data_IF_105150326613
#
_entry.id   IF_105150326613
#
_cell.length_a   1.000
_cell.length_b   1.000
_cell.length_c   1.000
_cell.angle_alpha   90.00
_cell.angle_beta   90.00
_cell.angle_gamma   90.00
#
_symmetry.space_group_name_H-M   'P 1'
#
loop_
_entity.id
_entity.type
_entity.pdbx_description
1 polymer ?
#
# COMPACT_ATOMS: atom_id res chain seq x y z
N UNK A 1 88.27 10.69 4.19
CA UNK A 1 88.11 9.10 3.18
C UNK A 1 86.59 8.96 2.68
N UNK A 2 86.13 9.31 1.48
CA UNK A 2 85.10 8.87 0.76
C UNK A 2 83.88 9.70 0.89
N UNK A 3 83.36 10.56 0.44
CA UNK A 3 82.50 10.79 -0.78
C UNK A 3 81.19 10.96 0.17
N UNK A 4 79.77 11.52 -0.39
CA UNK A 4 79.82 12.59 -1.13
C UNK A 4 78.66 14.25 -1.10
N UNK A 5 78.93 15.10 -0.70
CA UNK A 5 77.84 15.53 -1.43
C UNK A 5 76.30 15.40 -1.89
N UNK A 6 75.00 16.03 -1.54
CA UNK A 6 74.55 17.02 -2.07
C UNK A 6 73.76 17.61 -2.02
N UNK A 7 73.52 19.01 -1.61
CA UNK A 7 72.52 19.81 -1.73
C UNK A 7 70.88 19.79 -1.93
N UNK A 8 70.49 20.25 -0.55
CA UNK A 8 69.39 21.36 -0.64
C UNK A 8 68.51 22.03 -1.81
N UNK A 9 67.19 21.27 -1.68
CA UNK A 9 66.44 22.12 -2.64
C UNK A 9 65.31 22.26 -1.63
N UNK A 10 64.44 23.36 -1.14
CA UNK A 10 63.53 23.81 -0.62
C UNK A 10 62.62 23.70 -1.26
N UNK A 11 61.63 22.72 -1.37
CA UNK A 11 60.28 23.10 -2.01
C UNK A 11 59.44 23.56 -1.23
N UNK A 12 59.19 24.88 -1.37
CA UNK A 12 57.93 25.65 -0.71
C UNK A 12 56.17 24.64 -1.73
N UNK A 13 55.77 23.81 -1.47
CA UNK A 13 54.71 23.58 -1.89
C UNK A 13 53.59 23.99 -1.09
N UNK A 14 53.30 25.31 -1.73
CA UNK A 14 51.80 26.06 -1.52
C UNK A 14 50.39 24.74 -1.65
N UNK A 15 50.00 24.44 -0.49
CA UNK A 15 48.75 23.37 -0.49
C UNK A 15 47.59 24.30 -1.10
N UNK A 16 47.33 24.59 -2.39
CA UNK A 16 46.47 24.84 -2.71
C UNK A 16 45.48 23.94 -2.64
N UNK A 17 44.40 24.88 -1.55
CA UNK A 17 42.99 24.41 -1.16
C UNK A 17 42.01 23.79 -2.44
N UNK A 18 42.19 22.74 -2.86
CA UNK A 18 40.43 22.21 -3.04
C UNK A 18 39.72 22.47 -2.19
N UNK A 19 39.08 23.41 -2.14
CA UNK A 19 37.46 23.21 -1.38
C UNK A 19 36.91 22.27 -2.63
N UNK A 20 36.56 21.15 -2.16
CA UNK A 20 35.73 20.18 -2.45
C UNK A 20 34.40 21.07 -2.01
N UNK A 21 34.00 21.47 -3.58
CA UNK A 21 32.44 22.37 -3.13
C UNK A 21 31.74 20.80 -2.62
N UNK A 22 31.38 20.72 -1.14
CA UNK A 22 30.32 19.89 -1.18
C UNK A 22 28.97 20.29 -1.90
N UNK A 23 29.12 19.00 -2.19
CA UNK A 23 27.32 18.77 -3.33
C UNK A 23 26.11 19.84 -2.65
N UNK A 24 25.84 20.55 -2.70
CA UNK A 24 25.28 21.43 -2.19
C UNK A 24 23.91 20.47 -2.10
N UNK A 25 23.42 20.26 -0.80
CA UNK A 25 21.97 19.55 -0.56
C UNK A 25 20.76 20.03 -0.64
N UNK A 26 20.28 19.26 -2.41
CA UNK A 26 19.20 19.96 -2.42
C UNK A 26 17.81 19.36 -2.27
N UNK A 27 17.04 20.23 -1.15
CA UNK A 27 15.63 20.20 -0.99
C UNK A 27 14.20 20.33 -0.64
N UNK A 28 12.89 20.09 -1.21
CA UNK A 28 11.59 20.26 -1.03
C UNK A 28 10.62 19.38 -0.26
N UNK A 29 9.19 20.29 0.04
CA UNK A 29 8.26 19.56 1.04
C UNK A 29 7.03 19.32 0.13
N UNK A 30 6.09 17.80 0.20
CA UNK A 30 5.11 18.32 0.24
C UNK A 30 3.84 19.01 0.48
N UNK A 31 3.48 19.74 0.44
CA UNK A 31 2.26 20.74 1.07
C UNK A 31 0.75 20.29 1.01
N UNK A 32 0.79 19.27 0.18
CA UNK A 32 -0.77 18.64 0.07
C UNK A 32 -1.10 17.87 -0.88
N UNK A 33 -1.98 17.48 -1.16
CA UNK A 33 -2.40 16.38 -2.21
C UNK A 33 -3.30 17.30 -3.21
N UNK A 34 -2.99 17.40 -4.28
CA UNK A 34 -3.43 18.15 -5.64
C UNK A 34 -4.44 17.96 -5.77
N UNK A 35 -5.77 18.36 -5.62
CA UNK A 35 -7.33 18.15 -5.82
C UNK A 35 -7.36 18.52 -7.13
N UNK A 36 -7.12 19.03 -7.99
CA UNK A 36 -7.60 19.82 -9.31
C UNK A 36 -8.04 18.59 -10.35
N UNK A 37 -7.37 17.81 -10.32
CA UNK A 37 -8.31 16.37 -11.35
C UNK A 37 -9.30 15.54 -10.45
N UNK A 38 -9.54 15.88 -8.87
CA UNK A 38 -10.10 15.30 -7.83
C UNK A 38 -11.86 15.35 -8.03
N UNK A 39 -12.46 14.52 -7.66
CA UNK A 39 -14.09 14.84 -7.33
C UNK A 39 -13.88 14.16 -6.57
N UNK A 40 -14.70 14.59 -4.76
CA UNK A 40 -14.80 13.76 -3.74
C UNK A 40 -16.24 13.94 -3.79
N UNK A 41 -17.02 12.47 -3.19
CA UNK A 41 -18.52 11.80 -3.44
C UNK A 41 -18.80 13.02 -2.07
N UNK A 42 -20.21 13.89 -2.68
CA UNK A 42 -20.49 15.26 -1.70
C UNK A 42 -21.32 14.32 -0.59
N UNK A 43 -21.31 14.71 1.12
CA UNK A 43 -22.20 14.51 2.13
C UNK A 43 -23.45 14.09 1.82
N UNK A 44 -24.51 13.58 2.24
CA UNK A 44 -24.61 12.96 3.58
C UNK A 44 -23.38 11.57 3.42
N UNK A 45 -22.26 11.74 4.48
CA UNK A 45 -21.75 10.38 4.39
C UNK A 45 -22.14 9.65 5.55
N UNK A 46 -22.43 8.32 5.36
CA UNK A 46 -23.40 7.35 5.98
C UNK A 46 -22.11 6.53 6.48
N UNK A 47 -21.66 6.10 8.07
CA UNK A 47 -20.66 5.35 8.51
C UNK A 47 -20.65 4.02 7.91
N UNK A 48 -19.55 3.68 7.96
CA UNK A 48 -19.31 2.14 7.33
C UNK A 48 -19.85 1.89 5.90
N UNK A 49 -19.69 2.98 5.06
CA UNK A 49 -20.01 2.74 3.65
C UNK A 49 -18.85 3.32 2.79
N UNK A 50 -17.82 2.78 1.98
CA UNK A 50 -17.06 3.30 0.96
C UNK A 50 -17.47 4.06 0.06
N UNK A 51 -16.35 5.30 0.20
CA UNK A 51 -16.91 6.82 -0.61
C UNK A 51 -15.62 6.53 -1.67
N UNK A 52 -15.81 6.51 -2.89
CA UNK A 52 -14.52 7.59 -4.14
C UNK A 52 -14.70 8.84 -3.91
N UNK A 53 -12.96 9.22 -3.42
CA UNK A 53 -12.58 10.24 -4.39
C UNK A 53 -12.10 10.10 -5.85
N UNK A 54 -12.65 10.72 -6.65
CA UNK A 54 -12.54 9.90 -8.10
C UNK A 54 -11.43 10.51 -9.09
N UNK A 55 -10.66 9.96 -9.52
CA UNK A 55 -9.15 10.45 -10.10
C UNK A 55 -9.39 10.81 -11.43
N UNK A 56 -9.57 11.95 -11.97
CA UNK A 56 -10.02 12.25 -13.53
C UNK A 56 -8.23 12.08 -13.84
N UNK A 57 -8.24 12.38 -15.41
CA UNK A 57 -7.06 12.10 -16.46
C UNK A 57 -6.68 13.66 -16.64
N UNK A 58 -7.96 14.27 -16.25
CA UNK A 58 -7.06 15.84 -16.39
C UNK A 58 -7.93 16.86 -15.76
N UNK A 59 -7.51 18.20 -15.48
CA UNK A 59 -8.36 19.05 -14.64
C UNK A 59 -9.86 19.00 -15.20
N UNK A 60 -10.07 18.74 -16.55
CA UNK A 60 -11.34 18.88 -17.06
C UNK A 60 -12.65 17.81 -16.79
N UNK A 61 -12.13 16.73 -15.94
CA UNK A 61 -12.99 15.73 -15.39
C UNK A 61 -13.99 14.90 -16.02
N UNK A 62 -13.28 14.44 -17.41
CA UNK A 62 -14.53 14.32 -18.33
C UNK A 62 -13.80 12.43 -18.63
N UNK A 63 -13.23 12.05 -18.20
CA UNK A 63 -12.34 10.22 -17.79
C UNK A 63 -11.70 10.15 -16.84
N UNK A 64 -11.63 9.08 -15.87
CA UNK A 64 -11.52 8.78 -14.56
C UNK A 64 -10.93 7.24 -14.49
N UNK A 65 -9.55 6.71 -14.56
CA UNK A 65 -8.85 5.54 -14.10
C UNK A 65 -9.06 4.98 -13.10
N UNK A 66 -9.54 5.73 -11.97
CA UNK A 66 -9.72 5.09 -10.41
C UNK A 66 -10.15 6.29 -9.58
N UNK A 67 -9.91 5.92 -8.42
CA UNK A 67 -10.36 6.63 -7.19
C UNK A 67 -9.09 6.61 -5.98
N UNK A 68 -9.40 7.05 -5.07
CA UNK A 68 -8.69 7.30 -3.85
C UNK A 68 -10.56 6.45 -2.79
N UNK A 69 -10.04 5.59 -2.21
CA UNK A 69 -11.18 5.10 -1.77
C UNK A 69 -11.20 4.97 -0.62
N UNK A 70 -12.28 5.16 0.26
CA UNK A 70 -12.05 5.55 1.85
C UNK A 70 -13.57 4.79 2.22
N UNK A 71 -13.70 4.29 3.45
CA UNK A 71 -15.29 3.59 4.47
C UNK A 71 -14.59 5.12 5.55
N UNK A 72 -16.17 5.57 5.35
CA UNK A 72 -16.29 6.81 6.26
C UNK A 72 -16.37 5.83 8.05
N UNK A 73 -15.74 5.97 8.32
CA UNK A 73 -15.19 5.51 10.08
C UNK A 73 -14.63 6.56 11.04
N UNK A 74 -13.56 6.09 11.23
CA UNK A 74 -12.31 6.49 11.81
C UNK A 74 -11.13 6.87 10.38
N UNK A 75 -11.99 7.21 9.58
CA UNK A 75 -11.32 8.01 7.45
C UNK A 75 -12.45 8.71 7.82
N UNK A 76 -11.99 9.95 7.42
CA UNK A 76 -13.14 10.81 6.73
C UNK A 76 -12.60 11.19 5.88
N UNK A 77 -13.70 12.28 4.40
CA UNK A 77 -13.35 12.76 3.47
C UNK A 77 -12.05 13.57 3.37
N UNK A 78 -11.28 13.34 2.36
CA UNK A 78 -11.18 12.74 1.33
C UNK A 78 -10.58 11.40 0.95
N UNK A 79 -10.30 10.89 2.28
CA UNK A 79 -9.69 9.54 2.57
C UNK A 79 -8.03 9.52 2.49
N UNK A 80 -7.38 11.09 1.80
CA UNK A 80 -5.91 10.89 1.69
C UNK A 80 -5.61 12.53 2.06
N UNK A 81 -4.34 12.59 3.20
CA UNK A 81 -3.74 13.46 3.36
C UNK A 81 -2.45 13.22 3.76
N UNK A 82 -1.20 14.54 3.66
CA UNK A 82 -0.09 14.75 4.25
C UNK A 82 -0.04 15.29 5.36
N UNK A 83 0.77 14.28 6.03
CA UNK A 83 1.35 14.95 7.34
C UNK A 83 3.14 15.25 7.08
N UNK A 84 3.30 16.37 7.83
CA UNK A 84 4.68 16.78 7.67
C UNK A 84 5.30 17.21 8.68
N UNK A 85 4.81 16.77 9.82
CA UNK A 85 4.56 16.66 11.30
C UNK A 85 4.04 16.04 12.31
N UNK A 86 4.42 14.76 11.87
CA UNK A 86 3.85 13.70 12.87
C UNK A 86 4.07 14.30 14.22
N UNK A 87 3.20 14.10 15.16
CA UNK A 87 3.32 14.80 17.20
C UNK A 87 4.13 14.25 18.17
N UNK A 88 4.46 12.72 17.92
CA UNK A 88 4.96 12.02 18.52
C UNK A 88 6.60 11.42 18.05
N UNK A 89 7.25 11.44 16.53
CA UNK A 89 8.31 11.19 16.26
C UNK A 89 8.87 12.46 14.98
N UNK A 90 7.80 13.42 15.08
CA UNK A 90 8.01 14.78 13.65
C UNK A 90 8.36 13.76 12.15
N UNK A 91 8.34 12.52 12.12
CA UNK A 91 8.13 11.96 10.77
C UNK A 91 6.97 12.42 9.67
N UNK A 92 7.16 12.32 8.26
CA UNK A 92 6.04 13.13 7.55
C UNK A 92 5.74 11.64 6.67
N UNK A 93 4.76 11.39 6.61
CA UNK A 93 3.93 10.59 5.63
C UNK A 93 2.65 10.83 4.54
N UNK A 94 2.19 10.19 3.86
CA UNK A 94 0.99 9.71 3.24
C UNK A 94 0.18 8.72 3.60
N UNK A 95 -1.14 9.54 4.05
CA UNK A 95 -2.14 8.82 4.53
C UNK A 95 -3.21 8.91 4.90
N UNK A 96 -4.19 8.45 5.41
CA UNK A 96 -5.80 8.79 5.28
C UNK A 96 -5.88 9.76 6.07
N UNK A 97 -6.66 10.72 5.92
CA UNK A 97 -7.49 11.40 6.78
C UNK A 97 -8.40 11.14 7.63
N UNK A 98 -8.95 11.70 9.12
CA UNK A 98 -9.77 11.09 9.76
C UNK A 98 -8.91 11.60 10.98
N UNK A 99 -9.26 10.89 12.23
CA UNK A 99 -9.08 10.62 13.77
C UNK A 99 -8.25 9.48 14.14
N UNK A 100 -7.50 9.26 14.82
CA UNK A 100 -6.82 8.11 15.85
C UNK A 100 -8.12 7.42 16.57
N UNK A 101 -8.50 6.23 15.98
CA UNK A 101 -9.69 5.47 16.75
C UNK A 101 -9.75 5.05 18.16
N UNK A 102 -8.27 5.55 19.08
CA UNK A 102 -7.94 5.22 19.95
C UNK A 102 -7.96 6.40 21.32
N UNK A 103 -7.82 7.67 20.60
CA UNK A 103 -7.93 8.51 21.45
C UNK A 103 -8.49 9.62 20.61
N UNK A 104 -9.19 10.09 19.77
CA UNK A 104 -9.64 10.90 19.10
C UNK A 104 -8.95 11.97 18.25
N UNK A 105 -7.40 11.91 18.46
CA UNK A 105 -6.98 13.27 18.07
C UNK A 105 -6.78 13.09 16.02
N UNK A 106 -6.16 14.05 15.88
CA UNK A 106 -5.94 13.93 14.38
C UNK A 106 -4.71 12.51 13.91
N UNK A 107 -5.49 12.37 12.81
CA UNK A 107 -4.72 10.91 13.09
C UNK A 107 -3.42 11.01 12.33
N UNK A 108 -2.40 9.98 13.13
CA UNK A 108 -0.67 10.61 12.83
C UNK A 108 -0.07 9.40 12.26
N UNK A 109 1.00 9.73 11.86
CA UNK A 109 1.77 8.40 11.16
C UNK A 109 2.47 7.44 12.73
N UNK A 110 2.37 7.80 13.37
CA UNK A 110 2.55 7.09 14.73
C UNK A 110 1.59 6.18 15.12
N UNK A 111 0.80 6.47 14.78
CA UNK A 111 -0.77 6.18 15.45
C UNK A 111 -0.35 4.62 15.27
N UNK A 112 -1.31 3.75 16.35
CA UNK A 112 -1.43 2.53 16.47
C UNK A 112 -1.73 1.35 15.40
N UNK A 113 -1.30 0.23 15.30
CA UNK A 113 -2.17 -0.58 14.11
C UNK A 113 -3.28 -0.58 14.59
N UNK A 114 -4.09 -1.15 13.09
CA UNK A 114 -5.31 -1.21 12.35
C UNK A 114 -6.01 0.76 12.72
N UNK A 115 -5.79 1.31 13.37
CA UNK A 115 -5.90 3.05 12.75
C UNK A 115 -6.55 3.19 11.29
N UNK A 116 -6.36 2.34 10.25
CA UNK A 116 -6.95 2.62 9.16
C UNK A 116 -5.58 4.09 8.25
N UNK A 117 -4.88 3.64 8.92
CA UNK A 117 -3.83 4.74 8.12
C UNK A 117 -3.71 4.89 6.55
N UNK A 118 -3.79 3.41 6.07
CA UNK A 118 -3.51 2.85 4.30
C UNK A 118 -4.13 3.65 3.84
N UNK A 119 -3.67 4.79 3.23
CA UNK A 119 -4.05 5.59 1.86
C UNK A 119 -4.85 4.50 1.13
N UNK A 120 -5.83 4.80 0.13
CA UNK A 120 -6.00 3.28 -1.11
C UNK A 120 -6.71 3.69 -2.43
N UNK A 121 -5.75 3.63 -3.14
CA UNK A 121 -5.97 3.84 -4.57
C UNK A 121 -6.32 2.13 -5.63
N UNK A 122 -7.37 2.69 -5.92
CA UNK A 122 -8.19 1.79 -6.43
C UNK A 122 -8.16 2.11 -8.15
N UNK A 123 -7.66 1.13 -9.16
CA UNK A 123 -7.66 1.50 -10.13
C UNK A 123 -9.01 0.85 -11.01
N UNK A 124 -9.70 0.86 -12.21
CA UNK A 124 -10.78 0.12 -12.79
C UNK A 124 -11.23 0.30 -14.43
N UNK A 125 -9.84 0.44 -15.14
CA UNK A 125 -10.12 0.52 -16.53
C UNK A 125 -8.81 0.10 -17.38
N UNK A 126 -8.30 -0.09 -16.55
CA UNK A 126 -6.28 -1.13 -17.02
C UNK A 126 -5.89 0.31 -17.47
N UNK A 127 -6.00 1.49 -17.35
CA UNK A 127 -5.09 3.06 -17.84
C UNK A 127 -4.30 3.61 -16.08
N UNK A 128 -3.54 4.05 -16.62
CA UNK A 128 -2.61 4.67 -15.74
C UNK A 128 -3.07 5.48 -15.03
N UNK A 129 -3.28 5.34 -13.69
CA UNK A 129 -3.43 6.21 -12.18
C UNK A 129 -2.97 7.48 -12.16
N UNK A 130 -2.84 8.72 -12.09
CA UNK A 130 -2.32 9.42 -11.79
C UNK A 130 -2.78 10.22 -10.05
N UNK A 131 -1.84 10.31 -9.48
CA UNK A 131 -2.09 11.14 -7.96
C UNK A 131 -0.76 11.88 -8.31
N UNK A 132 -2.03 13.13 -7.93
CA UNK A 132 -0.96 15.04 -8.09
C UNK A 132 -0.87 15.09 -6.60
N UNK A 133 0.91 15.79 -6.38
CA UNK A 133 1.24 16.03 -5.11
C UNK A 133 1.40 17.72 -5.42
N UNK A 134 1.19 18.83 -4.40
CA UNK A 134 1.65 20.33 -4.40
C UNK A 134 2.90 19.93 -3.77
N UNK A 135 4.02 20.83 -4.28
CA UNK A 135 4.83 21.06 -3.27
C UNK A 135 5.53 22.68 -3.44
N UNK A 136 5.76 22.72 -2.12
CA UNK A 136 6.52 23.83 -1.60
C UNK A 136 7.62 24.13 -2.66
N UNK A 137 8.34 24.74 -2.74
CA UNK A 137 9.65 25.43 -3.10
C UNK A 137 10.33 25.98 -1.86
N UNK A 138 11.58 25.00 -0.95
CA UNK A 138 11.92 25.39 -0.07
C UNK A 138 13.21 24.83 0.02
N UNK A 139 14.25 25.06 0.94
CA UNK A 139 15.24 24.57 1.42
C UNK A 139 15.10 23.04 2.18
N UNK A 140 13.91 22.18 2.30
CA UNK A 140 14.38 21.28 3.45
C UNK A 140 14.44 19.98 2.59
N UNK A 141 14.64 18.79 2.66
CA UNK A 141 15.20 17.94 2.38
C UNK A 141 13.82 17.15 2.95
N UNK A 142 12.83 16.39 2.64
CA UNK A 142 11.88 15.67 3.39
C UNK A 142 11.17 14.57 2.80
N UNK A 143 11.42 13.57 3.50
CA UNK A 143 11.52 11.92 3.12
C UNK A 143 10.08 11.35 3.80
N UNK A 144 9.04 11.17 3.55
CA UNK A 144 7.51 10.68 3.25
C UNK A 144 7.64 8.96 3.38
N UNK A 145 6.67 8.61 4.45
CA UNK A 145 6.70 7.45 4.37
C UNK A 145 5.46 7.33 3.77
N UNK A 146 5.47 6.54 2.05
CA UNK A 146 3.88 6.25 1.91
C UNK A 146 2.96 4.86 2.41
N UNK A 147 2.55 5.27 3.15
CA UNK A 147 1.22 3.92 4.11
C UNK A 147 0.08 3.57 2.89
N UNK A 148 0.18 2.71 1.85
CA UNK A 148 -1.05 2.35 1.17
C UNK A 148 -0.94 1.26 0.80
N UNK A 149 -2.56 1.26 0.15
CA UNK A 149 -3.26 0.34 -0.19
C UNK A 149 -3.41 0.12 -1.67
N UNK A 150 -2.85 -0.63 -2.81
CA UNK A 150 -3.15 -0.66 -3.89
C UNK A 150 -4.69 -1.67 -4.48
N UNK A 151 -4.99 -1.43 -4.98
CA UNK A 151 -6.48 -2.05 -5.35
C UNK A 151 -6.58 -2.50 -6.54
N UNK A 152 -6.80 -3.84 -6.99
CA UNK A 152 -7.22 -4.05 -8.44
C UNK A 152 -8.96 -3.92 -8.54
N UNK A 153 -9.43 -3.02 -8.96
CA UNK A 153 -10.63 -2.71 -8.87
C UNK A 153 -11.15 -3.36 -10.63
N UNK A 154 -10.33 -3.71 -11.44
CA UNK A 154 -10.80 -3.84 -13.10
C UNK A 154 -11.54 -5.01 -13.46
N UNK A 155 -11.81 -5.22 -14.33
CA UNK A 155 -12.67 -6.45 -14.64
C UNK A 155 -11.49 -7.67 -15.29
N UNK A 156 -10.20 -7.13 -15.16
CA UNK A 156 -8.94 -7.97 -15.48
C UNK A 156 -8.23 -8.31 -14.56
N UNK A 157 -8.01 -9.61 -14.08
CA UNK A 157 -6.49 -9.49 -13.14
C UNK A 157 -5.32 -8.85 -13.60
N UNK A 158 -4.40 -8.28 -12.49
CA UNK A 158 -3.62 -7.82 -12.82
C UNK A 158 -2.19 -8.91 -12.48
N UNK A 159 -1.45 -8.89 -13.23
CA UNK A 159 -0.27 -9.87 -13.24
C UNK A 159 0.53 -8.90 -12.22
N UNK A 160 0.26 -7.45 -11.51
CA UNK A 160 1.37 -7.08 -10.92
C UNK A 160 1.05 -5.10 -11.28
N UNK A 161 2.05 -4.15 -10.78
CA UNK A 161 1.85 -3.05 -11.25
C UNK A 161 3.48 -2.38 -11.15
N UNK A 162 3.47 -1.37 -12.06
CA UNK A 162 4.79 -0.68 -12.05
C UNK A 162 4.14 1.24 -11.86
N UNK A 163 4.95 1.76 -10.39
CA UNK A 163 4.81 3.05 -10.27
C UNK A 163 5.98 3.87 -10.76
N UNK A 164 5.68 4.67 -11.06
CA UNK A 164 6.65 6.20 -11.91
C UNK A 164 6.50 7.43 -10.85
N UNK A 165 7.26 8.16 -10.71
CA UNK A 165 7.40 9.72 -10.26
C UNK A 165 7.86 10.42 -11.50
N UNK A 166 7.20 11.52 -11.66
CA UNK A 166 7.10 12.50 -12.60
C UNK A 166 6.26 13.75 -12.75
N UNK A 167 6.19 14.23 -13.84
CA UNK A 167 5.65 15.35 -14.52
C UNK A 167 4.45 15.42 -15.19
N UNK A 168 3.71 16.57 -15.41
CA UNK A 168 2.51 16.39 -16.47
C UNK A 168 2.85 17.43 -16.83
N UNK A 169 3.45 17.47 -17.94
CA UNK A 169 3.95 18.72 -19.23
C UNK A 169 2.87 18.95 -20.31
N UNK A 170 2.43 19.80 -20.58
CA UNK A 170 1.07 19.84 -21.79
C UNK A 170 0.10 19.03 -21.54
N UNK A 171 -0.37 18.17 -20.73
CA UNK A 171 -0.97 16.92 -20.63
C UNK A 171 -0.28 15.73 -20.27
N UNK A 172 1.01 15.68 -20.87
CA UNK A 172 1.56 14.58 -20.73
C UNK A 172 2.82 14.32 -20.13
N UNK A 173 2.02 13.16 -19.39
CA UNK A 173 3.57 12.26 -18.35
C UNK A 173 5.09 12.42 -18.64
N UNK A 174 5.95 13.29 -17.87
CA UNK A 174 6.80 13.00 -18.30
C UNK A 174 7.71 12.61 -16.89
N UNK A 175 8.70 11.38 -17.50
CA UNK A 175 8.78 10.42 -15.91
C UNK A 175 10.23 11.73 -15.19
N UNK A 176 9.96 11.47 -14.06
CA UNK A 176 11.13 12.09 -13.69
C UNK A 176 12.71 11.52 -14.18
N UNK A 177 14.26 12.16 -13.41
CA UNK A 177 15.32 11.81 -14.28
C UNK A 177 16.07 11.92 -12.75
N UNK A 178 16.98 10.82 -12.83
CA UNK A 178 18.37 10.63 -12.01
C UNK A 178 18.64 11.92 -11.11
N UNK A 179 18.41 12.18 -10.28
CA UNK A 179 19.23 13.32 -9.40
C UNK A 179 18.78 14.55 -9.57
N UNK A 180 17.00 14.98 -9.92
CA UNK A 180 16.27 15.80 -10.34
C UNK A 180 15.91 16.21 -8.98
N UNK A 181 15.97 15.45 -7.75
CA UNK A 181 15.67 15.98 -6.54
C UNK A 181 13.89 14.89 -6.31
N UNK A 182 13.51 14.59 -7.02
CA UNK A 182 12.28 13.44 -6.90
C UNK A 182 12.71 11.92 -6.77
N UNK A 183 12.67 11.44 -6.05
CA UNK A 183 12.66 9.63 -5.92
C UNK A 183 12.43 8.92 -4.76
N UNK A 184 12.05 7.71 -5.16
CA UNK A 184 12.05 6.52 -4.16
C UNK A 184 12.91 6.18 -3.39
N UNK A 185 12.74 6.03 -2.37
CA UNK A 185 14.26 6.28 -0.89
C UNK A 185 14.17 4.91 -0.03
N UNK A 186 14.83 5.02 0.84
CA UNK A 186 14.85 4.03 1.92
C UNK A 186 14.14 5.14 2.88
N UNK A 187 14.16 4.67 4.07
CA UNK A 187 13.87 5.20 4.90
C UNK A 187 14.61 6.46 5.51
N UNK A 188 15.70 6.29 5.15
CA UNK A 188 16.87 7.40 5.55
C UNK A 188 16.78 8.54 4.35
N UNK A 189 16.14 8.38 3.23
CA UNK A 189 15.90 9.35 2.26
C UNK A 189 17.25 9.05 1.24
N UNK A 190 17.46 7.92 1.40
CA UNK A 190 18.75 7.49 0.09
C UNK A 190 18.13 6.71 -1.05
N UNK A 191 17.99 7.25 -2.09
CA UNK A 191 17.55 6.55 -3.39
C UNK A 191 17.97 5.75 -4.00
N UNK A 192 17.21 4.82 -4.40
CA UNK A 192 17.59 3.77 -4.77
C UNK A 192 18.40 3.66 -6.34
N UNK A 193 19.73 3.84 -6.12
CA UNK A 193 19.85 4.08 -7.42
C UNK A 193 21.12 2.60 -8.08
N UNK A 194 20.39 2.01 -7.91
CA UNK A 194 20.01 0.27 -8.43
C UNK A 194 18.80 -0.34 -8.16
N UNK A 195 18.70 -1.08 -9.38
CA UNK A 195 17.96 -1.93 -8.95
C UNK A 195 17.93 -2.56 -7.87
N UNK A 196 17.33 -2.62 -6.81
CA UNK A 196 17.21 -3.50 -5.59
C UNK A 196 16.60 -4.71 -6.13
N UNK A 197 17.22 -5.91 -6.59
CA UNK A 197 16.93 -7.06 -6.97
C UNK A 197 16.95 -8.21 -5.12
N UNK A 198 17.22 -7.08 -4.29
CA UNK A 198 16.94 -8.23 -2.91
C UNK A 198 15.65 -7.89 -1.97
N UNK A 199 15.19 -8.46 -1.30
CA UNK A 199 14.18 -8.56 -0.23
C UNK A 199 14.38 -7.24 0.85
N UNK A 200 13.91 -6.16 0.94
CA UNK A 200 13.87 -4.97 1.55
C UNK A 200 13.25 -5.41 2.78
N UNK A 201 13.54 -4.97 3.84
CA UNK A 201 12.70 -5.11 5.19
C UNK A 201 11.40 -4.75 4.49
N UNK A 202 10.29 -5.35 5.60
CA UNK A 202 9.21 -4.46 5.46
C UNK A 202 8.81 -2.83 5.83
N UNK A 203 9.83 -2.37 6.54
CA UNK A 203 9.41 -1.43 7.32
C UNK A 203 10.22 -0.32 6.05
N UNK A 204 10.79 -0.98 4.82
CA UNK A 204 11.80 -0.09 4.31
C UNK A 204 11.08 -0.13 2.77
N UNK A 205 10.79 -1.04 2.13
CA UNK A 205 9.67 -1.38 0.59
C UNK A 205 9.15 -2.57 0.69
N UNK A 206 8.13 -2.80 0.63
CA UNK A 206 7.09 -4.27 1.01
C UNK A 206 5.55 -3.83 -0.05
N UNK A 207 5.47 -5.01 -0.83
CA UNK A 207 3.85 -5.35 -1.70
C UNK A 207 3.62 -6.34 -0.94
N UNK A 208 2.71 -6.56 0.25
CA UNK A 208 2.41 -7.66 0.62
C UNK A 208 0.44 -7.54 1.03
N UNK A 209 0.45 -8.88 0.55
CA UNK A 209 -1.19 -9.03 1.08
C UNK A 209 -1.46 -9.13 2.79
N UNK A 210 -2.62 -8.67 2.86
CA UNK A 210 -3.04 -9.19 5.03
C UNK A 210 -2.30 -10.02 5.33
N UNK A 211 -1.79 -9.91 6.44
CA UNK A 211 -1.14 -10.45 7.02
C UNK A 211 -2.15 -11.60 7.33
N UNK A 212 -3.52 -11.52 8.16
CA UNK A 212 -4.84 -12.19 8.67
C UNK A 212 -4.57 -13.20 7.13
N UNK A 213 -4.56 -13.70 5.57
CA UNK A 213 -4.83 -14.29 4.83
C UNK A 213 -3.13 -15.10 4.73
N UNK A 214 -1.98 -14.54 4.89
CA UNK A 214 -0.89 -15.40 5.06
C UNK A 214 0.20 -14.80 6.18
N UNK A 215 1.04 -15.32 6.63
CA UNK A 215 2.28 -15.04 7.33
C UNK A 215 1.98 -15.78 8.63
N UNK A 216 3.75 -16.19 9.52
CA UNK A 216 3.64 -16.19 11.04
C UNK A 216 3.23 -15.44 11.64
N UNK A 217 2.53 -15.68 13.15
CA UNK A 217 2.27 -14.85 14.06
C UNK A 217 3.32 -14.26 14.52
N UNK A 218 3.34 -12.81 14.51
CA UNK A 218 4.19 -11.78 14.89
C UNK A 218 3.86 -10.81 16.25
N UNK A 219 4.31 -9.96 16.50
CA UNK A 219 3.86 -8.96 17.41
C UNK A 219 2.61 -8.32 17.21
N UNK A 220 2.52 -7.89 16.14
CA UNK A 220 1.31 -7.18 15.78
C UNK A 220 0.59 -8.20 15.34
N UNK A 221 0.24 -9.14 15.07
CA UNK A 221 -0.56 -10.07 15.18
C UNK A 221 -0.29 -11.58 15.08
N UNK A 222 -0.68 -11.67 16.45
CA UNK A 222 -0.42 -12.93 17.25
C UNK A 222 -1.43 -14.20 16.69
N UNK A 223 -1.97 -14.51 15.72
CA UNK A 223 -2.28 -15.33 14.79
C UNK A 223 -1.89 -15.51 13.73
N UNK A 224 -1.49 -16.91 12.97
CA UNK A 224 -0.98 -17.22 11.75
C UNK A 224 -2.18 -16.81 10.76
N UNK A 225 -1.66 -16.12 9.67
CA UNK A 225 -2.36 -16.10 8.42
C UNK A 225 -3.28 -17.22 7.75
N UNK A 226 -4.81 -17.19 7.59
CA UNK A 226 -5.25 -18.47 7.00
C UNK A 226 -4.87 -19.11 6.45
N UNK A 227 -4.60 -18.62 4.57
CA UNK A 227 -3.88 -19.59 3.91
C UNK A 227 -2.75 -20.11 3.88
N UNK A 228 -1.68 -20.02 4.24
CA UNK A 228 -0.71 -19.87 4.89
C UNK A 228 -0.06 -19.26 6.02
N UNK A 229 0.01 -20.58 7.23
CA UNK A 229 0.64 -19.91 8.08
C UNK A 229 2.31 -19.46 7.97
N UNK A 230 2.82 -19.72 7.24
CA UNK A 230 4.16 -20.33 7.45
C UNK A 230 5.25 -18.53 6.83
N UNK A 231 4.72 -18.51 5.69
CA UNK A 231 4.91 -17.08 4.66
C UNK A 231 3.80 -16.05 4.47
N UNK A 232 3.86 -15.02 4.37
CA UNK A 232 4.03 -14.04 3.68
C UNK A 232 3.21 -13.72 2.67
N UNK A 233 2.37 -13.72 1.60
CA UNK A 233 1.79 -13.32 0.39
C UNK A 233 2.10 -11.97 -0.06
N UNK A 234 2.55 -11.84 -1.12
CA UNK A 234 2.86 -10.64 -1.91
C UNK A 234 3.41 -11.00 -2.94
N UNK A 235 4.26 -9.52 -3.41
CA UNK A 235 5.10 -9.01 -4.45
C UNK A 235 6.56 -9.08 -4.54
N UNK A 236 7.56 -9.38 -4.60
CA UNK A 236 9.01 -9.03 -4.93
C UNK A 236 8.64 -7.96 -5.58
N UNK A 237 9.56 -6.31 -5.30
CA UNK A 237 9.99 -5.22 -5.39
C UNK A 237 11.16 -4.89 -6.30
N UNK A 238 11.08 -4.26 -7.41
CA UNK A 238 12.55 -3.93 -7.76
C UNK A 238 12.18 -2.30 -7.79
N UNK A 239 13.16 -1.24 -7.38
CA UNK A 239 13.00 -0.09 -7.15
C UNK A 239 14.07 0.41 -7.61
N UNK A 240 14.22 1.41 -8.57
CA UNK A 240 14.91 2.26 -8.66
C UNK A 240 14.91 3.79 -8.15
N UNK A 241 15.20 5.05 -8.49
CA UNK A 241 15.19 6.16 -7.83
C UNK A 241 13.77 6.80 -8.82
N UNK A 242 13.41 6.33 -9.69
CA UNK A 242 12.31 6.99 -10.91
C UNK A 242 10.93 5.93 -10.55
N UNK A 243 11.67 4.87 -9.96
CA UNK A 243 10.47 3.74 -10.79
C UNK A 243 10.19 2.71 -9.43
N UNK A 244 9.06 2.29 -9.23
CA UNK A 244 9.09 0.84 -8.60
C UNK A 244 8.42 -0.16 -9.30
N UNK A 245 8.73 -1.40 -9.14
CA UNK A 245 7.89 -2.40 -10.11
C UNK A 245 7.83 -3.76 -9.60
N UNK A 246 6.51 -4.41 -9.58
CA UNK A 246 6.63 -5.61 -9.16
C UNK A 246 7.73 -6.53 -9.88
N UNK A 247 8.20 -7.63 -9.27
CA UNK A 247 8.75 -8.65 -9.65
C UNK A 247 7.80 -9.82 -9.96
N UNK A 248 8.08 -10.82 -9.43
CA UNK A 248 7.18 -12.44 -8.91
C UNK A 248 6.12 -12.36 -8.17
N UNK A 249 4.81 -12.70 -8.35
CA UNK A 249 4.05 -12.79 -7.28
C UNK A 249 5.12 -13.88 -6.22
N UNK A 250 4.10 -13.68 -4.80
CA UNK A 250 4.76 -14.84 -4.31
C UNK A 250 4.23 -16.55 -4.63
N UNK A 251 4.89 -17.58 -4.73
CA UNK A 251 4.32 -18.68 -5.18
C UNK A 251 3.30 -19.43 -4.36
N UNK A 252 3.43 -19.55 -2.95
CA UNK A 252 2.12 -19.53 -2.49
C UNK A 252 0.90 -18.70 -2.54
N UNK A 253 0.82 -17.44 -2.94
CA UNK A 253 -0.16 -16.97 -3.71
C UNK A 253 -0.51 -17.45 -5.13
N UNK A 254 0.21 -17.61 -5.92
CA UNK A 254 -0.17 -18.16 -7.03
C UNK A 254 -0.58 -19.28 -7.44
N UNK A 255 0.03 -20.45 -6.33
CA UNK A 255 -0.31 -21.69 -6.38
C UNK A 255 -1.74 -21.63 -6.46
N UNK A 256 -2.63 -20.94 -5.40
CA UNK A 256 -3.97 -20.91 -4.74
C UNK A 256 -4.67 -19.97 -5.66
N UNK A 257 -4.25 -18.82 -6.01
CA UNK A 257 -5.32 -17.88 -7.34
C UNK A 257 -4.34 -17.60 -8.25
N UNK A 258 -3.46 -18.22 -8.58
CA UNK A 258 -2.96 -17.64 -10.33
C UNK A 258 -2.35 -16.05 -9.96
N UNK A 259 -2.75 -14.97 -10.95
CA UNK A 259 -2.63 -13.99 -10.79
C UNK A 259 -3.46 -12.97 -9.78
N UNK A 260 -3.07 -11.54 -9.57
CA UNK A 260 -3.97 -10.61 -8.82
C UNK A 260 -5.72 -11.18 -8.71
N UNK A 261 -5.96 -11.37 -7.59
CA UNK A 261 -7.47 -11.24 -7.74
C UNK A 261 -7.51 -9.41 -7.89
N UNK A 262 -8.85 -9.70 -9.05
CA UNK A 262 -9.35 -8.24 -8.93
C UNK A 262 -10.67 -8.38 -8.19
N UNK A 263 -11.10 -7.40 -7.59
CA UNK A 263 -12.52 -7.08 -6.63
C UNK A 263 -13.57 -8.03 -7.00
N UNK A 264 -13.91 -8.16 -8.31
CA UNK A 264 -14.68 -9.03 -8.63
C UNK A 264 -14.81 -10.35 -8.83
N UNK A 265 -13.47 -10.73 -8.64
CA UNK A 265 -13.15 -12.29 -8.76
C UNK A 265 -12.44 -12.74 -7.45
N UNK A 266 -12.25 -11.89 -6.13
CA UNK A 266 -11.98 -12.47 -5.37
C UNK A 266 -12.97 -14.01 -4.90
N UNK A 267 -12.59 -15.10 -4.03
CA UNK A 267 -13.13 -15.89 -3.36
C UNK A 267 -14.19 -15.44 -2.43
N UNK A 268 -15.32 -15.95 -2.41
CA UNK A 268 -16.49 -15.80 -0.81
C UNK A 268 -16.36 -16.68 -0.12
N UNK A 269 -16.33 -15.90 1.30
CA UNK A 269 -15.86 -16.76 2.62
C UNK A 269 -16.98 -16.61 3.91
N UNK A 270 -16.87 -17.82 4.52
CA UNK A 270 -17.61 -17.85 6.12
C UNK A 270 -17.06 -17.07 6.86
N UNK A 271 -16.70 -15.73 7.72
CA UNK A 271 -17.04 -14.77 8.49
C UNK A 271 -17.42 -15.56 9.84
N UNK A 272 -17.12 -15.60 11.12
CA UNK A 272 -17.27 -15.31 12.41
C UNK A 272 -16.81 -14.03 13.38
N UNK A 273 -18.23 -13.57 13.40
CA UNK A 273 -17.96 -12.14 14.37
C UNK A 273 -18.22 -12.65 15.61
N UNK A 274 -16.72 -12.53 16.11
CA UNK A 274 -16.35 -13.11 17.88
C UNK A 274 -16.75 -12.22 19.05
N UNK A 275 -17.66 -10.95 18.27
CA UNK A 275 -17.96 -10.34 19.43
C UNK A 275 -19.28 -9.25 19.08
N UNK A 276 -19.79 -10.66 18.20
CA UNK A 276 -21.47 -9.89 17.98
C UNK A 276 -21.75 -8.33 17.22
N UNK A 277 -20.11 -7.51 16.76
CA UNK A 277 -20.42 -6.85 15.97
C UNK A 277 -19.97 -6.57 14.39
N UNK A 278 -20.48 -6.97 13.63
CA UNK A 278 -20.38 -6.49 12.29
C UNK A 278 -19.32 -5.49 11.50
N UNK A 279 -19.30 -4.78 12.65
CA UNK A 279 -18.74 -3.57 12.11
C UNK A 279 -16.85 -3.83 12.40
N UNK A 280 -16.64 -4.61 13.32
CA UNK A 280 -15.47 -5.12 13.68
C UNK A 280 -14.45 -6.39 12.56
N UNK A 281 -13.44 -5.94 12.71
CA UNK A 281 -12.79 -7.44 11.65
C UNK A 281 -13.27 -8.67 12.16
N UNK A 282 -14.12 -9.37 11.39
CA UNK A 282 -14.63 -10.88 11.83
C UNK A 282 -13.56 -11.89 10.97
N UNK A 283 -13.55 -13.17 12.10
CA UNK A 283 -12.37 -13.85 11.69
C UNK A 283 -13.36 -15.03 10.19
N UNK A 284 -12.31 -15.10 9.35
CA UNK A 284 -11.93 -15.86 8.34
C UNK A 284 -12.33 -17.07 8.68
N UNK A 285 -13.61 -17.86 8.33
CA UNK A 285 -13.59 -19.66 8.81
C UNK A 285 -13.63 -20.38 7.63
N UNK A 286 -14.03 -20.33 6.57
CA UNK A 286 -13.78 -21.21 5.16
C UNK A 286 -14.17 -20.03 4.16
N UNK A 287 -13.56 -20.82 2.97
CA UNK A 287 -14.19 -19.66 1.71
C UNK A 287 -14.47 -21.01 0.58
N UNK A 288 -15.16 -20.08 -0.35
CA UNK A 288 -16.18 -21.34 -1.29
C UNK A 288 -14.55 -21.51 -2.08
N UNK A 289 -14.33 -23.03 -2.24
CA UNK A 289 -13.04 -23.87 -3.62
C UNK A 289 -14.53 -23.84 -4.96
N UNK A 290 -14.73 -22.97 -5.52
CA UNK A 290 -15.66 -22.48 -6.41
C UNK A 290 -16.17 -21.56 -6.91
N UNK A 291 -17.39 -21.24 -7.63
CA UNK A 291 -18.08 -20.31 -7.77
C UNK A 291 -18.84 -20.23 -7.01
N UNK A 292 -18.88 -18.84 -6.12
CA UNK A 292 -20.32 -18.18 -5.38
C UNK A 292 -21.28 -17.52 -6.07
N UNK A 293 -22.23 -17.97 -6.33
CA UNK A 293 -23.68 -17.81 -6.94
C UNK A 293 -24.52 -16.95 -5.86
N UNK A 294 -24.14 -15.51 -6.17
CA UNK A 294 -24.96 -14.36 -5.40
C UNK A 294 -26.32 -14.53 -5.97
N UNK A 295 -27.29 -14.76 -5.14
CA UNK A 295 -28.64 -15.22 -4.90
C UNK A 295 -29.19 -13.53 -4.25
N UNK A 296 -28.86 -12.96 -3.41
CA UNK A 296 -29.40 -11.35 -3.23
C UNK A 296 -27.45 -10.89 -3.17
N UNK A 297 -27.52 -10.05 -3.62
CA UNK A 297 -26.39 -8.51 -3.51
C UNK A 297 -26.43 -7.42 -2.22
N UNK A 298 -27.65 -7.79 -2.29
CA UNK A 298 -27.67 -6.65 -0.98
C UNK A 298 -27.25 -7.21 0.22
N UNK A 299 -28.12 -8.54 0.66
CA UNK A 299 -27.75 -9.31 1.53
C UNK A 299 -26.54 -10.19 1.86
N UNK A 300 -25.86 -10.39 0.83
CA UNK A 300 -24.49 -11.13 0.72
C UNK A 300 -24.74 -12.03 0.51
N UNK A 301 -25.97 -12.58 0.36
CA UNK A 301 -26.13 -14.21 0.66
C UNK A 301 -26.30 -15.02 -1.07
N UNK A 302 -25.58 -16.08 -0.33
CA UNK A 302 -26.15 -16.73 -1.82
C UNK A 302 -25.18 -18.33 -1.73
N UNK A 303 -24.58 -19.00 -2.70
CA UNK A 303 -24.36 -20.55 -1.76
C UNK A 303 -23.08 -20.68 -2.71
N UNK A 304 -22.24 -21.77 -2.80
CA UNK A 304 -20.96 -22.32 -3.24
C UNK A 304 -21.32 -23.53 -4.52
N UNK A 305 -21.41 -23.03 -5.52
CA UNK A 305 -21.16 -23.81 -6.74
C UNK A 305 -19.81 -24.37 -6.60
N UNK A 306 -19.37 -25.33 -5.57
CA UNK A 306 -18.10 -25.81 -5.22
C UNK A 306 -18.24 -26.57 -4.01
N UNK A 307 -17.30 -26.90 -3.06
CA UNK A 307 -16.80 -27.18 -1.78
C UNK A 307 -16.79 -25.91 -0.79
N UNK A 308 -17.15 -25.94 0.30
CA UNK A 308 -16.51 -24.87 0.92
C UNK A 308 -15.41 -25.59 2.11
N UNK A 309 -14.53 -24.87 1.93
CA UNK A 309 -12.99 -25.91 2.52
C UNK A 309 -12.42 -24.39 3.67
N UNK A 310 -12.18 -24.77 4.39
CA UNK A 310 -11.11 -24.40 5.67
C UNK A 310 -9.68 -24.55 5.17
N UNK A 311 -8.54 -23.68 5.75
CA UNK A 311 -7.30 -23.92 5.98
C UNK A 311 -7.03 -23.67 7.61
N UNK A 312 -7.88 -23.81 8.65
CA UNK A 312 -7.87 -24.52 9.96
C UNK A 312 -7.84 -25.38 10.22
N UNK A 313 -6.98 -25.84 11.16
CA UNK A 313 -6.86 -27.34 11.55
C UNK A 313 -8.02 -28.27 11.97
N UNK A 314 -8.97 -27.84 12.41
CA UNK A 314 -10.63 -27.93 12.49
C UNK A 314 -11.48 -26.96 12.00
N UNK A 315 -12.68 -27.51 11.59
CA UNK A 315 -13.94 -26.63 11.12
C UNK A 315 -14.39 -26.40 12.55
N UNK A 316 -14.72 -25.01 12.83
CA UNK A 316 -15.49 -24.45 13.78
C UNK A 316 -15.08 -23.97 14.88
N UNK A 317 -15.53 -23.80 16.15
CA UNK A 317 -14.65 -23.27 17.09
C UNK A 317 -14.38 -24.40 18.37
N UNK A 318 -13.21 -23.38 19.33
CA UNK A 318 -12.56 -24.59 20.21
C UNK A 318 -13.14 -24.46 21.66
N UNK A 319 -13.05 -25.79 22.90
CA UNK A 319 -13.42 -25.31 23.99
C UNK A 319 -13.80 -24.21 24.65
N UNK A 320 -13.37 -23.32 24.17
CA UNK A 320 -13.76 -21.85 24.17
C UNK A 320 -14.11 -20.55 23.76
N UNK A 321 -14.57 -21.42 22.34
CA UNK A 321 -15.67 -20.58 21.53
C UNK A 321 -14.45 -19.85 20.82
N UNK A 322 -13.49 -20.27 20.58
CA UNK A 322 -12.09 -19.71 19.70
C UNK A 322 -11.78 -20.09 18.33
N UNK A 323 -11.75 -19.65 17.51
CA UNK A 323 -11.55 -20.40 16.53
C UNK A 323 -10.42 -21.26 16.17
N UNK A 324 -10.12 -22.31 15.80
CA UNK A 324 -9.59 -23.26 15.63
C UNK A 324 -8.16 -22.94 14.58
N UNK A 325 -6.66 -22.28 15.26
CA UNK A 325 -5.86 -22.15 14.14
C UNK A 325 -5.32 -22.38 13.03
N UNK A 326 -4.92 -21.77 12.13
CA UNK A 326 -4.48 -22.30 10.44
C UNK A 326 -3.02 -22.61 10.66
N UNK A 327 -3.14 -24.12 9.66
CA UNK A 327 -2.50 -25.17 9.55
C UNK A 327 -1.34 -25.50 8.27
N UNK A 328 -2.75 -23.84 7.42
CA UNK A 328 -2.62 -23.78 5.75
C UNK A 328 -2.79 -25.32 5.23
N UNK A 329 -3.52 -26.04 5.93
CA UNK A 329 -3.67 -27.22 5.15
C UNK A 329 -5.21 -26.93 4.41
N UNK A 330 -5.91 -27.02 3.22
CA UNK A 330 -7.19 -27.44 2.78
C UNK A 330 -7.92 -28.57 2.94
N UNK A 331 -9.19 -28.26 3.75
CA UNK A 331 -9.83 -29.42 3.96
C UNK A 331 -11.42 -29.02 3.96
N UNK A 332 -12.25 -30.20 3.35
CA UNK A 332 -13.89 -29.94 3.43
C UNK A 332 -13.98 -29.69 4.46
N UNK A 333 -15.02 -28.42 4.59
CA UNK A 333 -15.95 -27.99 5.67
C UNK A 333 -17.22 -29.53 5.85
N UNK A 334 -17.33 -30.19 6.69
CA UNK A 334 -18.03 -30.66 7.41
C UNK A 334 -20.40 -30.35 7.04
N UNK A 335 -20.68 -31.39 6.68
CA UNK A 335 -21.87 -30.40 6.32
C UNK A 335 -23.00 -30.18 7.77
N UNK A 336 -22.73 -30.57 8.45
CA UNK A 336 -23.01 -30.71 9.33
C UNK A 336 -23.06 -28.91 10.50
N UNK A 337 -21.81 -28.85 10.76
CA UNK A 337 -21.03 -27.38 10.62
C UNK A 337 -21.39 -26.78 9.75
N UNK A 338 -21.41 -26.60 8.33
CA UNK A 338 -22.07 -25.97 7.73
C UNK A 338 -23.52 -25.41 7.50
N UNK A 339 -24.34 -26.55 7.56
CA UNK A 339 -25.55 -26.00 8.40
C UNK A 339 -25.81 -25.22 10.10
N UNK A 340 -24.69 -26.02 10.64
CA UNK A 340 -24.52 -25.06 11.62
C UNK A 340 -23.97 -23.69 11.94
N UNK A 341 -23.54 -23.34 11.21
CA UNK A 341 -22.92 -21.67 10.26
C UNK A 341 -24.13 -20.92 9.80
N UNK A 342 -24.79 -21.80 8.52
CA UNK A 342 -26.27 -21.26 8.23
C UNK A 342 -27.27 -21.08 8.76
N UNK A 343 -27.08 -21.27 9.74
CA UNK A 343 -28.51 -21.63 10.96
C UNK A 343 -28.10 -20.32 12.20
N UNK A 344 -26.61 -20.06 11.72
CA UNK A 344 -26.42 -19.11 13.10
C UNK A 344 -25.88 -17.61 12.27
N UNK A 345 -26.53 -16.73 13.10
CA UNK A 345 -26.50 -14.65 12.70
C UNK A 345 -24.75 -14.91 13.24
N UNK A 346 -24.44 -15.13 13.56
CA UNK A 346 -23.22 -15.04 13.85
C UNK A 346 -22.09 -15.19 13.17
N UNK A 347 -22.14 -16.01 11.67
CA UNK A 347 -21.49 -16.63 10.95
C UNK A 347 -22.41 -15.44 9.18
N UNK A 348 -21.74 -14.62 9.05
CA UNK A 348 -21.88 -14.02 7.61
C UNK A 348 -20.97 -14.17 6.40
N UNK A 349 -21.29 -14.17 5.45
CA UNK A 349 -20.88 -14.65 4.12
C UNK A 349 -20.58 -13.18 3.55
N UNK A 350 -19.39 -13.23 2.99
CA UNK A 350 -18.36 -11.87 1.89
C UNK A 350 -17.83 -12.10 1.43
N UNK A 351 -17.11 -11.57 0.30
CA UNK A 351 -15.63 -11.56 -0.66
C UNK A 351 -14.55 -10.95 0.50
N UNK A 352 -13.55 -12.13 0.18
CA UNK A 352 -12.04 -11.42 0.79
C UNK A 352 -11.37 -10.40 -0.16
N UNK A 353 -12.18 -9.37 0.12
CA UNK A 353 -11.37 -8.40 -0.81
C UNK A 353 -10.05 -8.40 -0.28
N UNK A 354 -9.44 -8.41 0.51
CA UNK A 354 -8.02 -8.27 1.22
C UNK A 354 -7.16 -9.01 0.04
N UNK A 355 -7.53 -10.60 -0.76
CA UNK A 355 -6.88 -10.56 -1.86
C UNK A 355 -7.03 -9.84 -3.38
N UNK A 356 -7.12 -8.72 -2.98
CA UNK A 356 -7.33 -7.57 -4.58
C UNK A 356 -6.79 -6.61 -3.91
N UNK A 357 -6.38 -6.27 -2.25
CA UNK A 357 -6.22 -5.18 -1.54
C UNK A 357 -4.28 -5.58 -1.36
N UNK A 358 -3.87 -5.05 -2.22
CA UNK A 358 -2.33 -4.99 -1.78
C UNK A 358 -1.84 -4.06 -0.84
N UNK A 359 -1.56 -4.15 0.24
CA UNK A 359 -0.54 -3.05 0.94
C UNK A 359 0.74 -2.97 0.73
N UNK A 360 1.11 -2.11 0.19
CA UNK A 360 2.40 -1.03 0.07
C UNK A 360 2.88 0.03 1.07
N UNK A 361 4.18 -0.55 1.14
CA UNK A 361 5.23 0.72 2.02
C UNK A 361 6.44 0.98 1.17
N UNK A 362 6.66 2.31 1.18
CA UNK A 362 7.81 2.76 0.58
C UNK A 362 8.13 4.40 0.73
N UNK A 363 9.23 4.86 0.39
CA UNK A 363 9.48 6.32 0.97
C UNK A 363 9.97 7.15 -0.43
N UNK A 364 8.94 8.35 -0.73
CA UNK A 364 9.17 9.38 -1.10
C UNK A 364 10.50 10.69 -1.04
N UNK A 365 11.27 10.73 -1.70
CA UNK A 365 12.11 11.89 -0.75
C UNK A 365 11.74 12.96 -1.83
N UNK A 366 11.60 14.46 -1.51
CA UNK A 366 11.75 15.24 -2.15
C UNK A 366 12.43 16.49 -1.99
N UNK A 367 13.28 16.94 -3.02
CA UNK A 367 14.69 17.56 -3.16
C UNK A 367 14.52 19.15 -3.91
N UNK A 368 15.54 20.05 -3.78
CA UNK A 368 15.33 21.84 -3.60
C UNK A 368 15.92 21.86 -5.45
N UNK A 369 15.71 21.21 -5.93
CA UNK A 369 16.14 20.63 -7.32
C UNK A 369 14.36 21.01 -7.58
N UNK A 370 13.16 21.08 -7.05
CA UNK A 370 11.77 21.34 -7.19
C UNK A 370 11.36 22.68 -8.14
N UNK A 371 12.65 23.33 -7.92
CA UNK A 371 12.33 25.38 -8.81
C UNK A 371 12.82 24.60 -10.21
N UNK A 372 13.49 23.56 -10.42
CA UNK A 372 13.93 23.37 -12.04
C UNK A 372 12.99 22.40 -12.16
N UNK A 373 12.14 21.59 -11.50
CA UNK A 373 11.50 20.68 -12.13
C UNK A 373 10.12 21.84 -13.24
N UNK A 374 10.36 20.80 -14.62
CA UNK A 374 8.98 21.37 -15.64
C UNK A 374 7.58 21.72 -15.22
N UNK A 375 7.23 21.23 -13.69
CA UNK A 375 6.03 21.88 -13.07
C UNK A 375 6.98 22.05 -11.31
N UNK A 376 7.17 23.26 -10.96
CA UNK A 376 7.97 23.28 -9.96
C UNK A 376 7.47 23.18 -8.43
N UNK A 377 6.17 23.22 -8.56
CA UNK A 377 5.59 23.31 -7.36
C UNK A 377 4.43 22.00 -7.52
N UNK A 378 4.94 21.13 -8.24
CA UNK A 378 3.82 19.55 -8.32
C UNK A 378 4.90 18.34 -9.00
N UNK A 379 4.40 17.40 -8.41
CA UNK A 379 4.88 16.06 -9.37
C UNK A 379 2.96 15.39 -9.14
N UNK A 380 3.87 14.41 -9.90
CA UNK A 380 2.82 13.42 -10.46
C UNK A 380 3.62 11.79 -9.95
N UNK A 381 2.68 10.65 -9.36
CA UNK A 381 3.27 9.77 -9.25
C UNK A 381 1.77 8.71 -10.16
N UNK A 382 2.81 8.35 -10.75
CA UNK A 382 1.78 7.10 -11.82
C UNK A 382 1.72 6.06 -11.75
N UNK A 383 0.54 4.87 -11.41
CA UNK A 383 0.47 3.65 -11.65
C UNK A 383 0.60 3.43 -12.98
N UNK A 384 1.20 1.89 -12.88
CA UNK A 384 0.58 1.01 -14.59
C UNK A 384 0.71 -0.38 -14.07
N UNK A 385 -1.23 -0.55 -14.30
CA UNK A 385 -1.23 -2.23 -14.29
C UNK A 385 -0.37 -2.77 -15.42
N UNK A 386 -0.15 -4.34 -14.59
CA UNK A 386 0.59 -4.89 -15.53
C UNK A 386 -0.41 -6.75 -16.01
N UNK A 387 -0.61 -6.61 -17.55
CA UNK A 387 -1.19 -7.50 -17.45
C UNK A 387 -0.33 -8.89 -18.23
#
# INVERSE_FOLDING_TARGET
MKKKFNKSAVFLLTAFGTCAAASIVNAGTITGWNMSNVTVTPPPYIEWVSYPSTLYTTAAKTATNGAITWKETDVKAPGMKIVNADDVSGLKCIMTTGYNPYDFSDKMCTDPLKSSKRWKVKGTNGQPIDVYFTTAIDTNVSIYNSMQKLTDGDIRKWKGFRAELGFMVNGVFTKSKSLDGLGFSTNKGKYFTTTTSTVQSADVLSAVYAQGLAGPADANHPTTGYFDPLYRMGYLLNATEDTISTGLITSNYYAMFGDWNNLASVPWAYYYDDDDNVNTDNILMANCDGNFVVTDAIAETGYCDGTWVTYRSQAGLDANGLPYPSDGIKKPVPEDELAAWQSNYLYLNGPIEDLANLGLNYYITVGKTNSKWPTPTQFVMRFYPIY
#
